data_IF_225966957614
#
_entry.id   IF_225966957614
#
_cell.length_a   1.000
_cell.length_b   1.000
_cell.length_c   1.000
_cell.angle_alpha   90.00
_cell.angle_beta   90.00
_cell.angle_gamma   90.00
#
_symmetry.space_group_name_H-M   'P 1'
#
loop_
_entity.id
_entity.type
_entity.pdbx_description
1 polymer ?
#
# COMPACT_ATOMS: atom_id res chain seq x y z
N UNK A 1 28.09 5.02 -27.29
CA UNK A 1 28.74 4.39 -26.09
C UNK A 1 27.99 5.74 -25.45
N UNK A 2 27.55 6.36 -25.28
CA UNK A 2 26.90 7.74 -24.86
C UNK A 2 25.49 6.77 -23.91
N UNK A 3 24.58 6.06 -24.41
CA UNK A 3 23.36 5.64 -24.37
C UNK A 3 23.83 4.23 -22.87
N UNK A 4 24.97 3.58 -22.61
CA UNK A 4 24.98 2.91 -21.44
C UNK A 4 25.49 3.44 -20.54
N UNK A 5 26.24 4.62 -20.77
CA UNK A 5 26.28 5.54 -19.75
C UNK A 5 24.94 6.34 -18.84
N UNK A 6 24.14 6.40 -19.82
CA UNK A 6 22.69 7.04 -19.42
C UNK A 6 22.22 6.32 -18.07
N UNK A 7 22.02 4.97 -18.95
CA UNK A 7 21.35 3.48 -17.70
C UNK A 7 21.73 3.49 -16.80
N UNK A 8 23.43 3.18 -16.64
CA UNK A 8 24.50 2.76 -15.62
C UNK A 8 24.43 3.65 -14.45
N UNK A 9 24.29 5.50 -14.97
CA UNK A 9 23.93 6.03 -13.91
C UNK A 9 22.45 6.32 -13.45
N UNK A 10 21.40 5.56 -14.61
CA UNK A 10 20.28 5.79 -13.66
C UNK A 10 20.32 4.86 -12.24
N UNK A 11 20.66 3.63 -13.09
CA UNK A 11 20.90 2.57 -12.28
C UNK A 11 21.46 2.48 -10.82
N UNK A 12 22.57 3.30 -10.62
CA UNK A 12 23.73 3.63 -9.89
C UNK A 12 22.88 4.60 -8.74
N UNK A 13 22.59 5.61 -9.31
CA UNK A 13 21.33 6.41 -8.35
C UNK A 13 20.52 6.27 -7.97
N UNK A 14 20.24 4.93 -8.31
CA UNK A 14 18.89 4.03 -7.40
C UNK A 14 19.40 3.31 -6.05
N UNK A 15 20.85 3.23 -6.01
CA UNK A 15 20.97 2.10 -5.14
C UNK A 15 21.06 2.59 -3.91
N UNK A 16 21.56 4.16 -4.11
CA UNK A 16 21.62 4.71 -2.52
C UNK A 16 21.07 5.54 -1.54
N UNK A 17 19.56 5.71 -2.74
CA UNK A 17 18.34 5.86 -1.63
C UNK A 17 17.72 4.72 -1.01
N UNK A 18 17.89 4.60 0.27
CA UNK A 18 16.88 3.58 0.95
C UNK A 18 15.41 4.20 0.47
N UNK A 19 14.68 2.83 0.14
CA UNK A 19 13.51 3.19 -0.54
C UNK A 19 12.88 4.24 0.37
N UNK A 20 12.14 5.58 0.10
CA UNK A 20 11.70 6.79 0.75
C UNK A 20 10.35 6.56 0.74
N UNK A 21 9.10 5.85 -0.02
CA UNK A 21 8.24 5.65 0.31
C UNK A 21 7.78 5.37 1.83
N UNK A 22 6.80 5.68 2.91
CA UNK A 22 6.21 5.45 3.45
C UNK A 22 4.83 5.04 3.28
N UNK A 23 4.19 4.75 4.66
CA UNK A 23 2.57 4.50 4.49
C UNK A 23 1.86 5.61 4.91
N UNK A 24 1.48 6.21 4.06
CA UNK A 24 0.53 7.62 4.38
C UNK A 24 -0.86 7.05 4.96
N UNK A 25 -1.41 6.31 4.67
CA UNK A 25 -3.00 6.55 5.12
C UNK A 25 -3.13 4.76 4.19
N UNK A 26 -3.57 3.96 5.36
CA UNK A 26 -4.46 2.57 5.07
C UNK A 26 -6.22 2.46 5.45
N UNK A 27 -6.88 2.66 4.41
CA UNK A 27 -8.06 2.80 4.91
C UNK A 27 -8.93 1.12 4.21
N UNK A 28 -9.75 0.39 5.33
CA UNK A 28 -10.47 -0.54 5.17
C UNK A 28 -11.55 -0.33 4.73
N UNK A 29 -12.68 -0.77 3.79
CA UNK A 29 -13.88 -0.60 3.37
C UNK A 29 -14.57 -2.11 4.06
N UNK A 30 -15.33 -1.99 5.16
CA UNK A 30 -15.70 -3.37 5.52
C UNK A 30 -17.01 -3.73 4.59
N UNK A 31 -17.56 -2.73 3.87
CA UNK A 31 -18.51 -2.82 3.18
C UNK A 31 -18.21 -4.41 1.70
N UNK A 32 -17.33 -3.93 1.43
CA UNK A 32 -16.53 -4.29 0.29
C UNK A 32 -15.45 -5.28 0.16
N UNK A 33 -14.61 -5.31 1.45
CA UNK A 33 -13.41 -6.02 1.97
C UNK A 33 -12.45 -5.53 0.78
N UNK A 34 -12.07 -3.87 0.61
CA UNK A 34 -11.04 -3.74 0.26
C UNK A 34 -10.40 -2.94 0.84
N UNK A 35 -9.25 -2.91 1.00
CA UNK A 35 -8.50 -2.53 1.57
C UNK A 35 -7.18 -1.08 0.64
N UNK A 36 -7.35 -0.01 0.59
CA UNK A 36 -7.10 1.57 0.08
C UNK A 36 -5.69 1.01 1.07
N UNK A 37 -4.70 1.12 0.21
CA UNK A 37 -3.22 1.79 0.65
C UNK A 37 -2.43 2.77 -0.07
N UNK A 38 -2.27 3.96 0.72
CA UNK A 38 -1.69 4.85 0.06
C UNK A 38 -0.15 5.26 0.44
N UNK A 39 0.25 5.57 -0.36
CA UNK A 39 1.78 5.60 -0.04
C UNK A 39 2.34 7.39 0.05
N UNK A 40 3.21 7.44 0.72
CA UNK A 40 3.75 9.08 0.76
C UNK A 40 5.14 8.75 -0.81
N UNK A 41 5.06 8.81 -1.33
CA UNK A 41 6.31 9.11 -2.74
C UNK A 41 6.76 10.19 -2.58
N UNK A 42 8.39 10.26 -2.69
CA UNK A 42 9.45 10.93 -3.12
C UNK A 42 9.52 11.66 -4.21
N UNK A 43 9.56 12.37 -4.61
CA UNK A 43 9.75 13.19 -5.96
C UNK A 43 10.50 12.62 -6.95
N UNK A 44 11.30 11.71 -6.67
CA UNK A 44 11.66 10.54 -7.37
C UNK A 44 11.24 9.23 -7.92
N UNK A 45 10.28 8.92 -6.63
CA UNK A 45 9.47 7.80 -6.36
C UNK A 45 8.19 8.35 -7.11
N UNK A 46 7.80 9.40 -7.20
CA UNK A 46 6.80 10.12 -8.27
C UNK A 46 6.63 10.30 -9.97
N UNK A 47 8.05 10.52 -10.18
CA UNK A 47 9.15 10.70 -11.17
C UNK A 47 8.44 8.98 -12.07
N UNK A 48 8.98 7.90 -11.20
CA UNK A 48 8.94 6.48 -11.57
C UNK A 48 7.89 5.78 -11.87
N UNK A 49 6.62 6.37 -10.72
CA UNK A 49 5.26 6.02 -10.84
C UNK A 49 4.85 6.39 -11.74
N UNK A 50 5.32 7.97 -12.40
CA UNK A 50 4.47 8.24 -13.20
C UNK A 50 5.22 7.97 -15.17
N UNK A 51 6.33 7.39 -14.64
CA UNK A 51 6.76 6.47 -16.33
C UNK A 51 5.81 5.23 -16.42
N UNK A 52 6.34 4.34 -14.68
CA UNK A 52 5.63 2.78 -14.65
C UNK A 52 4.26 2.56 -14.62
N UNK A 53 3.73 3.39 -14.01
CA UNK A 53 2.10 3.98 -13.65
C UNK A 53 2.04 2.82 -12.58
N UNK A 54 0.66 2.52 -12.05
CA UNK A 54 0.46 1.89 -11.17
C UNK A 54 1.10 0.68 -11.00
N UNK A 55 1.94 0.06 -11.32
CA UNK A 55 2.52 -1.31 -11.28
C UNK A 55 4.09 -1.05 -10.32
N UNK A 56 4.51 0.56 -10.18
CA UNK A 56 5.49 0.48 -9.37
C UNK A 56 4.89 0.76 -7.75
N UNK A 57 3.72 1.02 -7.88
CA UNK A 57 2.60 1.42 -6.92
C UNK A 57 2.31 -0.09 -6.25
N UNK A 58 2.19 -1.03 -7.16
CA UNK A 58 1.62 -2.10 -7.05
C UNK A 58 2.71 -2.97 -6.05
N UNK A 59 3.73 -3.08 -6.86
CA UNK A 59 5.66 -3.55 -6.55
C UNK A 59 5.58 -3.04 -4.85
N UNK A 60 5.28 -1.58 -4.81
CA UNK A 60 5.52 -1.21 -3.27
C UNK A 60 4.67 -1.88 -2.10
N UNK A 61 3.17 -2.09 -2.52
CA UNK A 61 1.98 -2.84 -1.51
C UNK A 61 2.56 -3.92 -1.54
N UNK A 62 3.39 -4.99 -2.49
CA UNK A 62 3.76 -6.15 -2.36
C UNK A 62 4.51 -6.62 -1.69
N UNK A 63 5.51 -5.69 -1.46
CA UNK A 63 6.65 -5.32 -0.79
C UNK A 63 6.02 -5.17 0.85
N UNK A 64 5.06 -4.13 0.93
CA UNK A 64 4.94 -3.65 2.42
C UNK A 64 3.72 -5.11 2.85
N UNK A 65 3.19 -6.13 2.09
CA UNK A 65 2.00 -6.96 2.38
C UNK A 65 2.24 -8.26 2.49
N UNK A 66 1.89 -8.82 3.17
CA UNK A 66 2.00 -10.68 3.06
C UNK A 66 0.53 -11.11 3.45
N UNK A 67 0.36 -11.94 2.69
CA UNK A 67 -1.04 -13.19 2.92
C UNK A 67 -2.20 -13.18 1.93
N UNK A 68 -3.20 -13.07 2.22
CA UNK A 68 -4.45 -13.60 1.44
C UNK A 68 -4.82 -12.71 0.72
N UNK A 69 -4.21 -11.42 0.15
CA UNK A 69 -4.50 -10.10 -1.08
C UNK A 69 -5.26 -10.85 -2.28
N UNK A 70 -6.33 -9.74 -3.07
CA UNK A 70 -6.25 -9.56 -4.60
C UNK A 70 -6.10 -8.21 -5.18
N UNK A 71 -5.41 -8.17 -5.74
CA UNK A 71 -5.22 -6.39 -6.41
C UNK A 71 -6.90 -6.04 -7.32
N UNK A 72 -7.39 -4.93 -6.79
CA UNK A 72 -8.18 -4.66 -7.42
C UNK A 72 -7.76 -3.77 -8.85
N UNK A 73 -6.89 -2.45 -8.35
CA UNK A 73 -6.39 -1.18 -8.84
C UNK A 73 -5.18 -1.09 -8.23
N UNK A 74 -4.15 -0.76 -8.95
CA UNK A 74 -3.06 0.23 -8.75
C UNK A 74 -3.44 1.79 -9.34
N UNK A 75 -3.15 2.68 -8.15
CA UNK A 75 -3.07 4.08 -8.79
C UNK A 75 -1.54 4.49 -8.90
N UNK A 76 -0.94 5.88 -8.62
CA UNK A 76 0.19 6.38 -8.63
C UNK A 76 0.48 6.56 -7.49
N UNK A 77 -0.27 6.93 -6.19
CA UNK A 77 0.03 6.79 -4.78
C UNK A 77 -0.72 5.96 -4.22
N UNK A 78 -2.29 5.50 -4.71
CA UNK A 78 -2.83 4.58 -3.88
C UNK A 78 -3.01 3.06 -4.63
N UNK A 79 -2.90 1.96 -3.60
CA UNK A 79 -3.48 0.58 -4.31
C UNK A 79 -4.55 0.42 -3.19
N UNK A 80 -5.52 -0.03 -4.03
CA UNK A 80 -7.17 -0.67 -3.66
C UNK A 80 -6.96 -2.34 -3.58
N UNK A 81 -6.65 -3.24 -2.79
CA UNK A 81 -6.40 -4.65 -2.71
C UNK A 81 -8.05 -4.91 -2.59
N UNK A 82 -8.44 -5.74 -2.45
CA UNK A 82 -9.49 -6.78 -2.13
C UNK A 82 -8.89 -8.33 -0.54
N UNK A 83 -9.25 -7.92 0.44
CA UNK A 83 -8.83 -8.76 1.66
C UNK A 83 -9.76 -9.96 1.49
N UNK A 84 -8.99 -11.22 0.98
CA UNK A 84 -9.68 -12.54 0.66
C UNK A 84 -8.91 -13.09 2.13
N UNK A 85 -8.67 -12.90 3.26
CA UNK A 85 -7.99 -13.83 4.39
C UNK A 85 -7.63 -12.85 5.68
N UNK A 86 -6.29 -13.19 6.23
CA UNK A 86 -5.51 -12.25 6.59
C UNK A 86 -4.23 -11.72 6.02
N UNK A 87 -4.07 -10.27 5.90
CA UNK A 87 -3.07 -9.85 5.27
C UNK A 87 -2.47 -9.33 6.59
N UNK A 88 -0.43 -9.11 6.50
CA UNK A 88 0.27 -9.37 7.70
C UNK A 88 0.98 -8.09 6.61
N UNK A 89 0.84 -6.59 7.56
CA UNK A 89 2.27 -5.60 7.15
C UNK A 89 2.96 -5.83 7.96
N UNK A 90 4.64 -5.55 7.03
CA UNK A 90 5.59 -5.72 7.46
C UNK A 90 6.57 -4.86 8.08
N UNK A 91 5.43 -3.68 8.44
CA UNK A 91 5.63 -2.62 9.37
C UNK A 91 4.11 -2.17 10.12
N UNK A 92 4.19 -2.10 11.35
CA UNK A 92 2.78 -1.69 12.26
C UNK A 92 2.25 -0.35 11.72
N UNK A 93 1.38 -0.27 10.88
CA UNK A 93 0.51 0.95 10.06
C UNK A 93 -0.85 1.03 10.86
N UNK A 94 -1.05 2.16 10.84
CA UNK A 94 -2.95 2.73 11.77
C UNK A 94 -3.35 2.43 10.17
N UNK A 95 -4.86 1.68 10.70
CA UNK A 95 -5.51 1.18 9.32
C UNK A 95 -7.02 1.90 10.24
N UNK A 96 -7.37 2.67 9.35
CA UNK A 96 -8.65 3.05 9.46
C UNK A 96 -9.96 2.35 8.77
N UNK A 97 -10.98 1.74 9.75
CA UNK A 97 -11.94 0.94 9.13
C UNK A 97 -13.41 1.65 8.97
N UNK A 98 -13.76 1.77 7.93
CA UNK A 98 -14.99 2.19 7.65
C UNK A 98 -16.24 1.16 7.60
N UNK A 99 -16.68 0.88 8.18
CA UNK A 99 -17.78 0.63 8.36
C UNK A 99 -19.55 1.25 7.83
N UNK A 100 -20.18 0.90 8.05
CA UNK A 100 -21.80 0.95 7.28
C UNK A 100 -22.04 2.60 7.65
N UNK A 101 -21.69 2.42 9.24
CA UNK A 101 -22.23 3.68 10.10
C UNK A 101 -21.37 4.16 10.69
N UNK A 102 -20.04 3.57 10.90
CA UNK A 102 -18.83 3.60 12.09
C UNK A 102 -17.69 4.14 11.29
N UNK A 103 -16.30 4.86 11.84
CA UNK A 103 -15.65 4.63 11.17
C UNK A 103 -14.23 4.47 12.82
N UNK A 104 -13.69 3.18 12.82
CA UNK A 104 -12.49 2.83 13.54
C UNK A 104 -11.64 3.28 13.29
N UNK A 105 -10.75 3.91 14.25
CA UNK A 105 -8.75 3.87 13.39
C UNK A 105 -8.51 2.92 14.64
N UNK A 106 -7.37 1.63 14.15
CA UNK A 106 -6.85 0.24 14.39
C UNK A 106 -5.32 0.89 13.80
N UNK A 107 -4.52 1.17 15.81
CA UNK A 107 -3.16 1.89 15.74
C UNK A 107 -2.33 0.30 15.72
N UNK A 108 -1.03 1.12 15.26
CA UNK A 108 -0.06 -0.23 15.21
C UNK A 108 -0.76 -1.33 14.71
N UNK A 109 -0.95 -2.07 13.23
CA UNK A 109 -1.48 -2.98 13.09
C UNK A 109 -1.01 -3.74 12.31
N UNK A 110 -0.01 -4.58 12.65
CA UNK A 110 0.99 -5.94 11.95
C UNK A 110 0.21 -7.25 11.43
N UNK A 111 -1.41 -7.32 11.85
CA UNK A 111 -2.05 -8.70 11.51
C UNK A 111 -3.60 -7.77 11.12
N UNK A 112 -3.83 -7.54 10.39
CA UNK A 112 -5.41 -7.13 9.86
C UNK A 112 -6.12 -8.50 9.13
N UNK A 113 -7.61 -8.48 10.36
CA UNK A 113 -8.40 -9.76 9.76
C UNK A 113 -9.82 -8.93 9.14
N UNK A 114 -10.34 -9.15 8.10
CA UNK A 114 -11.49 -8.51 7.77
C UNK A 114 -13.29 -8.75 8.21
N UNK A 115 -13.15 -10.39 8.52
CA UNK A 115 -14.50 -11.02 9.48
C UNK A 115 -14.36 -10.42 10.89
N UNK A 116 -13.49 -9.90 11.99
CA UNK A 116 -13.34 -9.07 13.29
C UNK A 116 -13.90 -8.17 13.55
N UNK A 117 -14.32 -7.21 12.25
CA UNK A 117 -14.70 -6.09 12.68
C UNK A 117 -16.02 -5.68 12.31
N UNK A 118 -16.91 -6.66 11.94
CA UNK A 118 -18.40 -6.51 11.55
C UNK A 118 -18.90 -6.83 12.82
N UNK A 119 -18.57 -6.86 14.17
CA UNK A 119 -19.26 -7.45 15.26
C UNK A 119 -19.33 -6.27 16.46
N UNK A 120 -18.67 -5.15 16.17
CA UNK A 120 -18.53 -3.96 17.10
C UNK A 120 -19.89 -3.22 17.07
N UNK A 121 -20.94 -3.40 16.27
CA UNK A 121 -22.36 -2.24 16.10
C UNK A 121 -23.03 -3.28 17.06
N UNK A 122 -22.92 -4.22 17.86
CA UNK A 122 -23.63 -4.87 18.96
C UNK A 122 -23.28 -5.05 20.03
N UNK A 123 -23.40 -3.73 20.78
CA UNK A 123 -23.39 -3.88 22.19
C UNK A 123 -24.76 -2.43 22.65
#
# INVERSE_FOLDING_TARGET
MLRIAIVAVITLTLIGTASAWSVEEVRYNATTDVLKVCLELSPIERLISFFVGGDYTKTLVEDLLEGNYSFVYAGYDCSYIRVNGSVTFREPVDVIVEGMNETLVLQNVTIFFPGNHTGWAKV
#
